data_IF_060566235389
#
_entry.id   IF_060566235389
#
_cell.length_a   1.000
_cell.length_b   1.000
_cell.length_c   1.000
_cell.angle_alpha   90.00
_cell.angle_beta   90.00
_cell.angle_gamma   90.00
#
_symmetry.space_group_name_H-M   'P 1'
#
loop_
_entity.id
_entity.type
_entity.pdbx_description
1 polymer ?
#
# COMPACT_ATOMS: atom_id res chain seq x y z
N UNK A 1 3.66 18.05 8.81
CA UNK A 1 3.88 18.02 7.29
C UNK A 1 3.12 17.39 6.80
N UNK A 2 2.91 18.01 5.62
CA UNK A 2 1.86 17.43 4.60
C UNK A 2 2.49 16.79 3.46
N UNK A 3 1.21 16.13 2.84
CA UNK A 3 1.79 14.94 1.76
C UNK A 3 2.56 15.10 0.81
N UNK A 4 3.88 15.10 0.53
CA UNK A 4 4.05 15.52 -0.83
C UNK A 4 3.90 14.61 -2.15
N UNK A 5 3.77 14.96 -3.12
CA UNK A 5 3.72 13.93 -4.67
C UNK A 5 5.15 13.52 -4.50
N UNK A 6 4.94 11.87 -5.01
CA UNK A 6 5.95 11.57 -5.37
C UNK A 6 5.98 10.79 -6.83
N UNK A 7 7.41 10.75 -7.32
CA UNK A 7 6.96 10.32 -8.72
C UNK A 7 6.54 8.89 -8.34
N UNK A 8 5.94 8.46 -9.68
CA UNK A 8 5.75 6.62 -9.73
C UNK A 8 6.97 5.71 -10.86
N UNK A 9 7.75 5.49 -9.33
CA UNK A 9 9.07 4.88 -10.04
C UNK A 9 9.83 4.53 -8.56
N UNK A 10 10.82 3.54 -9.07
CA UNK A 10 10.97 2.38 -7.97
C UNK A 10 11.95 3.77 -7.27
N UNK A 11 11.44 3.88 -5.69
CA UNK A 11 12.69 4.48 -4.60
C UNK A 11 13.36 3.84 -4.12
N UNK A 12 15.09 4.95 -4.43
CA UNK A 12 16.38 4.35 -4.35
C UNK A 12 16.61 4.15 -3.14
N UNK A 13 16.35 5.31 -2.12
CA UNK A 13 16.56 5.41 -0.66
C UNK A 13 15.58 4.04 -0.17
N UNK A 14 16.37 3.35 0.53
CA UNK A 14 16.43 2.33 1.09
C UNK A 14 14.87 2.46 2.49
N UNK A 15 15.52 3.32 3.08
CA UNK A 15 14.73 3.50 4.51
C UNK A 15 13.61 4.20 3.85
N UNK A 16 13.08 5.34 3.11
CA UNK A 16 12.27 5.92 2.14
C UNK A 16 11.30 4.34 1.72
N UNK A 17 12.09 3.74 0.92
CA UNK A 17 11.27 2.76 0.41
C UNK A 17 10.54 1.70 1.57
N UNK A 18 11.22 1.37 2.53
CA UNK A 18 10.55 0.53 3.35
C UNK A 18 9.34 1.13 4.42
N UNK A 19 9.80 2.57 4.44
CA UNK A 19 8.55 3.14 4.99
C UNK A 19 7.65 3.62 4.54
N UNK A 20 7.58 3.58 2.85
CA UNK A 20 6.97 3.95 1.76
C UNK A 20 6.23 2.75 1.86
N UNK A 21 6.37 1.65 1.68
CA UNK A 21 6.08 -0.09 2.02
C UNK A 21 4.83 -0.53 2.79
N UNK A 22 5.72 0.02 3.92
CA UNK A 22 4.74 -0.30 4.85
C UNK A 22 3.56 0.67 5.20
N UNK A 23 3.47 2.17 4.95
CA UNK A 23 2.30 2.74 4.85
C UNK A 23 1.73 2.31 3.55
N UNK A 24 1.95 2.52 2.16
CA UNK A 24 1.25 1.90 1.32
C UNK A 24 0.49 0.19 1.25
N UNK A 25 1.50 -1.15 1.87
CA UNK A 25 0.65 -1.83 2.24
C UNK A 25 -0.74 -1.80 3.27
N UNK A 26 -0.92 -1.31 4.14
CA UNK A 26 -1.56 -0.65 5.23
C UNK A 26 -2.54 -0.36 4.41
N UNK A 27 -2.51 0.49 3.59
CA UNK A 27 -3.77 1.43 2.95
C UNK A 27 -4.37 0.47 1.86
N UNK A 28 -3.64 -0.57 1.42
CA UNK A 28 -3.71 -1.54 0.74
C UNK A 28 -4.89 -2.58 1.18
N UNK A 29 -4.52 -3.32 1.94
CA UNK A 29 -4.98 -4.15 2.76
C UNK A 29 -6.80 -3.26 3.40
N UNK A 30 -6.22 -2.17 4.02
CA UNK A 30 -7.61 -1.57 4.27
C UNK A 30 -8.51 -1.05 2.93
N UNK A 31 -8.40 -1.09 1.77
CA UNK A 31 -8.87 -1.17 0.59
C UNK A 31 -9.52 -2.30 0.44
N UNK A 32 -8.60 -3.43 0.13
CA UNK A 32 -9.57 -4.54 0.39
C UNK A 32 -10.38 -5.23 0.71
N UNK A 33 -9.94 -5.10 2.18
CA UNK A 33 -11.16 -4.79 3.62
C UNK A 33 -12.79 -4.27 3.16
N UNK A 34 -12.29 -2.88 2.29
CA UNK A 34 -13.47 -2.24 2.32
C UNK A 34 -14.60 -2.68 1.40
N UNK A 35 -13.47 -3.12 -0.05
CA UNK A 35 -14.33 -3.60 -1.09
C UNK A 35 -15.29 -4.78 -0.58
N UNK A 36 -14.61 -5.99 0.15
CA UNK A 36 -15.07 -7.30 0.77
C UNK A 36 -16.65 -6.38 1.54
N UNK A 37 -16.18 -5.67 2.31
CA UNK A 37 -17.52 -5.34 3.41
C UNK A 37 -18.39 -4.41 2.09
N UNK A 38 -18.31 -3.30 1.50
CA UNK A 38 -19.34 -2.65 0.97
C UNK A 38 -19.61 -3.45 -0.36
N UNK A 39 -19.28 -4.48 -0.94
CA UNK A 39 -19.91 -4.96 -2.05
C UNK A 39 -19.99 -6.57 -1.98
N UNK A 40 -20.26 -7.45 -0.48
CA UNK A 40 -20.02 -8.36 -0.20
C UNK A 40 -19.01 -9.79 -1.35
N UNK A 41 -18.03 -8.96 -1.42
CA UNK A 41 -17.07 -9.67 -2.60
C UNK A 41 -16.00 -10.29 -1.52
N UNK A 42 -15.89 -11.98 -2.24
CA UNK A 42 -14.22 -12.67 -1.57
C UNK A 42 -13.13 -11.94 -2.65
N UNK A 43 -12.24 -11.25 -1.64
CA UNK A 43 -10.87 -10.58 -2.04
C UNK A 43 -9.94 -11.44 -1.23
N UNK A 44 -9.13 -11.53 -2.21
CA UNK A 44 -7.85 -11.93 -1.91
C UNK A 44 -6.36 -11.10 -2.20
N UNK A 45 -5.21 -10.73 -1.39
CA UNK A 45 -4.59 -9.71 -1.63
C UNK A 45 -3.02 -10.54 -1.54
N UNK A 46 -1.84 -11.05 -2.12
CA UNK A 46 -0.87 -11.36 -2.05
C UNK A 46 0.22 -10.21 -2.15
N UNK A 47 1.49 -10.22 -1.24
CA UNK A 47 2.60 -9.08 -1.17
C UNK A 47 3.63 -9.89 -0.90
N UNK A 48 4.59 -10.02 -1.70
CA UNK A 48 5.83 -10.23 -1.31
C UNK A 48 7.25 -8.86 -0.85
N UNK A 49 7.78 -9.02 0.10
CA UNK A 49 8.81 -7.84 0.56
C UNK A 49 10.04 -9.03 0.78
N UNK A 50 11.13 -8.53 -0.14
CA UNK A 50 12.97 -8.60 -0.27
C UNK A 50 13.26 -7.22 0.58
#
# INVERSE_FOLDING_TARGET
MGRGKVQLKRIENKINRQVTFSKRRSGLLKKAHEISVLCDAEVGLIIFST
#
